data_IF_888935375038
#
_entry.id   IF_888935375038
#
_cell.length_a   1.000
_cell.length_b   1.000
_cell.length_c   1.000
_cell.angle_alpha   90.00
_cell.angle_beta   90.00
_cell.angle_gamma   90.00
#
_symmetry.space_group_name_H-M   'P 1'
#
loop_
_entity.id
_entity.type
_entity.pdbx_description
1 polymer ?
#
# COMPACT_ATOMS: atom_id res chain seq x y z
N UNK A 1 4.60 -27.41 9.42
CA UNK A 1 4.85 -25.84 9.76
C UNK A 1 4.35 -24.72 9.45
N UNK A 2 4.23 -23.80 10.99
CA UNK A 2 3.37 -22.93 10.04
C UNK A 2 3.88 -21.28 9.54
N UNK A 3 2.78 -21.30 8.39
CA UNK A 3 3.63 -19.92 7.88
C UNK A 3 2.98 -18.38 8.37
N UNK A 4 3.91 -17.60 9.15
CA UNK A 4 2.46 -16.58 10.00
C UNK A 4 2.54 -15.72 8.76
N UNK A 5 2.04 -14.56 8.94
CA UNK A 5 1.71 -13.07 8.05
C UNK A 5 3.02 -12.74 8.68
N UNK A 6 3.25 -12.21 7.35
CA UNK A 6 4.73 -10.67 7.56
C UNK A 6 4.30 -9.75 7.37
N UNK A 7 5.14 -8.66 7.74
CA UNK A 7 4.93 -7.18 7.39
C UNK A 7 5.56 -6.74 6.14
N UNK A 8 4.69 -6.11 5.50
CA UNK A 8 5.43 -5.48 4.21
C UNK A 8 4.97 -3.81 3.76
N UNK A 9 5.87 -3.77 3.03
CA UNK A 9 5.81 -1.97 2.75
C UNK A 9 5.29 -1.80 1.63
N UNK A 10 3.99 -1.34 1.16
CA UNK A 10 3.39 -1.29 0.22
C UNK A 10 3.39 0.22 -0.69
N UNK A 11 4.15 0.23 -1.21
CA UNK A 11 4.47 1.56 -2.02
C UNK A 11 3.54 2.15 -2.93
N UNK A 12 2.76 3.19 -2.98
CA UNK A 12 1.97 3.27 -3.73
C UNK A 12 1.49 4.79 -4.13
N UNK A 13 1.19 4.93 -5.46
CA UNK A 13 0.87 5.96 -6.14
C UNK A 13 -0.36 6.45 -6.36
N UNK A 14 -0.79 7.35 -6.12
CA UNK A 14 -2.14 8.07 -6.33
C UNK A 14 -2.12 9.38 -7.65
N UNK A 15 -2.62 9.26 -8.56
CA UNK A 15 -3.08 10.76 -9.40
C UNK A 15 -4.14 11.81 -8.98
N UNK A 16 -4.16 12.67 -8.61
CA UNK A 16 -4.86 13.67 -8.19
C UNK A 16 -4.87 14.79 -8.65
N UNK A 17 -6.41 14.99 -9.60
CA UNK A 17 -6.94 16.50 -10.34
C UNK A 17 -6.74 17.46 -9.56
N UNK A 18 -5.93 18.33 -9.95
CA UNK A 18 -6.45 19.66 -9.36
C UNK A 18 -7.42 19.78 -10.58
N UNK A 19 -8.97 20.61 -10.32
CA UNK A 19 -10.19 21.10 -11.00
C UNK A 19 -9.09 22.77 -11.08
N UNK A 20 -9.01 23.49 -10.35
CA UNK A 20 -8.36 24.45 -10.48
C UNK A 20 -7.30 24.96 -11.31
N UNK A 21 -6.39 24.35 -11.23
CA UNK A 21 -5.20 24.27 -12.24
C UNK A 21 -5.54 23.32 -13.51
N UNK A 22 -6.34 22.36 -13.61
CA UNK A 22 -5.99 21.29 -14.48
C UNK A 22 -4.82 20.36 -14.55
N UNK A 23 -4.00 20.38 -13.07
CA UNK A 23 -2.86 19.47 -13.07
C UNK A 23 -2.90 18.19 -12.17
N UNK A 24 -2.30 17.61 -12.40
CA UNK A 24 -2.27 16.51 -11.72
C UNK A 24 -1.05 16.18 -10.77
N UNK A 25 -1.60 15.71 -9.62
CA UNK A 25 -0.37 15.67 -8.90
C UNK A 25 -0.39 14.14 -8.25
N UNK A 26 0.82 13.51 -8.18
CA UNK A 26 0.92 12.44 -7.49
C UNK A 26 1.55 12.82 -6.22
N UNK A 27 0.80 11.72 -5.87
CA UNK A 27 0.48 11.24 -4.27
C UNK A 27 1.31 9.97 -3.66
N UNK A 28 2.41 10.10 -3.37
CA UNK A 28 2.95 9.12 -2.93
C UNK A 28 2.29 8.22 -1.28
N UNK A 29 2.45 6.94 -1.13
CA UNK A 29 1.81 6.65 0.42
C UNK A 29 2.48 5.51 0.74
N UNK A 30 2.77 5.27 1.60
CA UNK A 30 3.39 4.00 2.05
C UNK A 30 2.43 3.53 3.21
N UNK A 31 2.11 1.99 3.14
CA UNK A 31 1.53 1.26 4.02
C UNK A 31 2.13 -0.11 4.53
N UNK A 32 2.12 -0.24 6.15
CA UNK A 32 2.94 -1.89 6.09
C UNK A 32 1.12 -2.43 6.22
N UNK A 33 1.30 -3.65 5.27
CA UNK A 33 0.50 -4.47 5.05
C UNK A 33 1.01 -5.80 6.00
N UNK A 34 0.33 -6.13 6.54
CA UNK A 34 0.54 -7.59 7.48
C UNK A 34 -0.43 -8.86 6.05
N UNK A 35 1.04 -9.56 5.72
CA UNK A 35 -0.21 -10.71 4.66
C UNK A 35 1.32 -11.50 4.30
N UNK A 36 0.70 -12.99 3.70
CA UNK A 36 1.46 -13.83 4.01
C UNK A 36 2.31 -13.95 2.74
N UNK A 37 2.07 -12.75 1.72
CA UNK A 37 3.03 -12.70 0.43
C UNK A 37 3.20 -11.80 -0.85
N UNK A 38 3.44 -11.26 -1.16
CA UNK A 38 3.29 -9.72 -1.85
C UNK A 38 2.03 -10.09 -2.45
N UNK A 39 1.89 -10.93 -2.99
CA UNK A 39 0.15 -11.17 -4.04
C UNK A 39 -0.78 -11.02 -2.95
N UNK A 40 -1.10 -11.77 -1.64
CA UNK A 40 -1.89 -11.15 -0.70
C UNK A 40 -1.77 -9.91 -0.13
N UNK A 41 -0.35 -9.17 -0.39
CA UNK A 41 -0.65 -7.27 -0.44
C UNK A 41 -1.27 -6.75 -1.23
N UNK A 42 -1.07 -7.41 -2.51
CA UNK A 42 -1.73 -7.11 -3.35
C UNK A 42 -3.29 -6.84 -3.55
N UNK A 43 -3.83 -8.13 -2.66
CA UNK A 43 -4.92 -8.06 -2.74
C UNK A 43 -6.16 -7.44 -2.16
N UNK A 44 -4.92 -7.09 -0.73
CA UNK A 44 -5.78 -6.76 0.53
C UNK A 44 -5.73 -5.03 0.59
N UNK A 45 -4.47 -4.41 -0.27
CA UNK A 45 -4.52 -3.10 -0.66
C UNK A 45 -5.56 -2.82 -1.85
N UNK A 46 -5.72 -3.83 -2.76
CA UNK A 46 -6.37 -3.04 -3.77
C UNK A 46 -8.13 -3.20 -2.97
N UNK A 47 -8.58 -4.20 -1.85
CA UNK A 47 -9.58 -4.01 -1.21
C UNK A 47 -9.75 -2.36 -0.73
N UNK A 48 -8.64 -2.37 -0.03
CA UNK A 48 -8.49 -1.01 0.85
C UNK A 48 -9.05 -0.03 -0.19
N UNK A 49 -8.66 0.19 -1.21
CA UNK A 49 -8.74 1.31 -2.23
C UNK A 49 -9.97 0.94 -3.53
N UNK A 50 -10.91 0.18 -3.67
CA UNK A 50 -11.98 -0.86 -4.18
C UNK A 50 -12.94 0.27 -4.33
N UNK A 51 -12.77 1.56 -3.55
CA UNK A 51 -14.23 2.73 -3.69
C UNK A 51 -13.84 3.89 -3.91
N UNK A 52 -11.88 3.67 -4.27
CA UNK A 52 -11.23 5.29 -4.67
C UNK A 52 -11.87 5.33 -6.26
N UNK A 53 -11.89 7.28 -6.03
CA UNK A 53 -12.35 7.60 -7.40
C UNK A 53 -11.13 7.89 -8.11
N UNK A 54 -9.80 7.98 -7.74
CA UNK A 54 -8.77 8.46 -8.28
C UNK A 54 -8.09 6.92 -8.84
N UNK A 55 -7.22 7.54 -9.67
CA UNK A 55 -6.35 6.26 -10.13
C UNK A 55 -5.21 6.59 -9.29
N UNK A 56 -4.96 5.06 -8.98
CA UNK A 56 -4.19 4.62 -8.24
C UNK A 56 -3.00 3.22 -8.67
N UNK A 57 -2.05 3.32 -8.39
CA UNK A 57 -1.09 1.71 -8.26
C UNK A 57 -0.06 1.29 -7.41
N UNK A 58 -0.05 0.43 -7.34
CA UNK A 58 0.85 0.05 -6.60
C UNK A 58 2.33 -0.01 -7.18
N UNK A 59 3.21 0.37 -6.43
CA UNK A 59 4.90 0.76 -7.00
C UNK A 59 6.04 0.20 -6.86
N UNK A 60 5.32 -0.31 -5.88
CA UNK A 60 6.43 -1.61 -4.81
C UNK A 60 5.72 -2.19 -3.71
N UNK A 61 6.55 -3.13 -3.68
CA UNK A 61 6.06 -3.85 -2.36
C UNK A 61 7.65 -4.54 -2.29
N UNK A 62 7.57 -4.20 -0.66
CA UNK A 62 8.91 -4.69 0.10
C UNK A 62 8.56 -5.12 1.64
N UNK A 63 8.85 -6.77 1.55
CA UNK A 63 8.74 -7.25 2.91
C UNK A 63 9.77 -6.32 3.84
N UNK A 64 9.12 -6.08 4.95
CA UNK A 64 9.36 -5.35 6.11
C UNK A 64 10.41 -6.19 7.20
N UNK A 65 11.50 -6.30 7.30
CA UNK A 65 12.02 -7.16 8.52
C UNK A 65 12.30 -6.87 9.57
N UNK A 66 10.58 -6.54 10.80
CA UNK A 66 10.47 -6.69 11.62
C UNK A 66 10.26 -7.54 12.58
N UNK A 67 11.89 -7.64 13.37
CA UNK A 67 11.52 -9.13 14.71
C UNK A 67 11.03 -8.31 15.56
N UNK A 68 10.48 -6.96 15.94
CA UNK A 68 9.86 -6.38 17.44
C UNK A 68 9.16 -5.50 16.89
N UNK A 69 7.69 -5.29 17.36
CA UNK A 69 6.90 -3.91 17.41
C UNK A 69 6.77 -3.77 18.81
N UNK A 70 7.85 -2.70 19.58
CA UNK A 70 7.07 -2.39 20.66
C UNK A 70 6.57 -1.34 20.40
N UNK A 71 4.90 -1.64 21.85
CA UNK A 71 4.17 -0.49 21.80
C UNK A 71 4.20 0.12 23.33
N UNK A 72 3.95 1.00 23.66
CA UNK A 72 3.43 2.02 24.13
C UNK A 72 2.11 2.40 24.94
#
# INVERSE_FOLDING_TARGET
MEQGEKYFVAKICSDLLDTESGKVKKMREEKLVKAYNPTDVEAKVTKVYENYTMDWRITGIVESKIDEVIED
#
